data_IF_006099963925
#
_entry.id   IF_006099963925
#
_cell.length_a   1.000
_cell.length_b   1.000
_cell.length_c   1.000
_cell.angle_alpha   90.00
_cell.angle_beta   90.00
_cell.angle_gamma   90.00
#
_symmetry.space_group_name_H-M   'P 1'
#
loop_
_entity.id
_entity.type
_entity.pdbx_description
1 polymer ?
#
# COMPACT_ATOMS: atom_id res chain seq x y z
N UNK A 1 18.48 6.60 -76.22
CA UNK A 1 18.06 5.33 -76.48
C UNK A 1 16.90 5.14 -75.61
N UNK A 2 15.83 4.37 -76.14
CA UNK A 2 14.67 4.58 -75.91
C UNK A 2 13.81 3.56 -75.21
N UNK A 3 12.64 3.93 -74.68
CA UNK A 3 11.69 3.72 -74.91
C UNK A 3 11.12 2.12 -74.88
N UNK A 4 9.88 1.97 -74.76
CA UNK A 4 8.26 2.11 -74.52
C UNK A 4 7.66 1.24 -73.57
N UNK A 5 6.23 1.49 -73.04
CA UNK A 5 5.55 2.45 -73.72
C UNK A 5 4.09 1.65 -73.08
N UNK A 6 2.95 2.78 -73.45
CA UNK A 6 1.43 2.77 -73.88
C UNK A 6 0.67 1.84 -72.55
N UNK A 7 -0.18 2.15 -71.91
CA UNK A 7 -1.39 2.76 -72.76
C UNK A 7 -2.61 1.87 -72.31
N UNK A 8 -3.38 2.95 -72.52
CA UNK A 8 -4.80 3.45 -71.96
C UNK A 8 -6.25 2.41 -72.29
N UNK A 9 -7.10 2.83 -71.07
CA UNK A 9 -8.77 2.84 -71.59
C UNK A 9 -9.35 2.95 -70.45
N UNK A 10 -10.13 4.25 -70.46
CA UNK A 10 -11.30 4.21 -69.71
C UNK A 10 -12.45 3.74 -71.06
N UNK A 11 -13.85 3.09 -70.52
CA UNK A 11 -15.19 3.70 -71.05
C UNK A 11 -15.38 3.52 -69.85
N UNK A 12 -16.88 4.60 -69.32
CA UNK A 12 -17.66 4.56 -69.78
C UNK A 12 -18.69 3.33 -70.01
N UNK A 13 -19.47 3.09 -69.14
CA UNK A 13 -20.93 3.30 -69.18
C UNK A 13 -22.00 3.03 -67.85
N UNK A 14 -23.42 3.73 -68.51
CA UNK A 14 -24.27 4.07 -67.61
C UNK A 14 -25.09 2.22 -68.36
N UNK A 15 -25.73 1.68 -67.17
CA UNK A 15 -27.29 0.74 -67.30
C UNK A 15 -27.99 0.14 -66.13
N UNK A 16 -28.71 0.84 -65.75
CA UNK A 16 -30.09 0.94 -65.92
C UNK A 16 -30.65 -0.60 -65.16
N UNK A 17 -31.42 -0.66 -64.03
CA UNK A 17 -31.76 -1.54 -63.23
C UNK A 17 -32.82 -2.56 -64.19
N UNK A 18 -32.95 -3.54 -63.95
CA UNK A 18 -34.44 -4.07 -62.95
C UNK A 18 -33.79 -5.14 -61.52
N UNK A 19 -34.53 -4.66 -60.64
CA UNK A 19 -35.50 -5.88 -59.30
C UNK A 19 -34.33 -7.29 -59.41
N UNK A 20 -34.10 -6.78 -57.83
CA UNK A 20 -34.61 -8.40 -57.27
C UNK A 20 -34.52 -8.08 -55.82
N UNK A 21 -35.39 -7.92 -54.73
CA UNK A 21 -35.31 -7.35 -53.73
C UNK A 21 -35.18 -8.87 -52.57
N UNK A 22 -34.68 -7.87 -51.61
CA UNK A 22 -34.57 -9.03 -50.20
C UNK A 22 -34.12 -7.62 -49.30
N UNK A 23 -35.19 -6.85 -48.22
CA UNK A 23 -35.23 -6.08 -47.47
C UNK A 23 -34.43 -6.85 -46.76
N UNK A 24 -33.48 -6.72 -45.96
CA UNK A 24 -33.13 -7.47 -44.75
C UNK A 24 -33.43 -6.37 -43.94
N UNK A 25 -33.47 -7.13 -42.59
CA UNK A 25 -34.69 -6.50 -40.86
C UNK A 25 -33.42 -6.12 -41.04
N UNK A 26 -33.43 -4.61 -40.80
CA UNK A 26 -32.88 -3.95 -39.99
C UNK A 26 -32.63 -5.10 -38.01
N UNK A 27 -31.41 -5.76 -37.93
CA UNK A 27 -31.39 -5.93 -36.47
C UNK A 27 -31.22 -4.67 -35.64
N UNK A 28 -32.18 -4.44 -34.91
CA UNK A 28 -32.38 -3.11 -34.09
C UNK A 28 -31.54 -4.08 -33.30
N UNK A 29 -29.97 -3.37 -32.70
CA UNK A 29 -29.36 -3.32 -31.55
C UNK A 29 -29.73 -2.51 -31.11
N UNK A 30 -30.60 -2.74 -29.49
CA UNK A 30 -31.14 -2.17 -28.81
C UNK A 30 -30.08 -1.49 -27.96
N UNK A 31 -30.17 -0.05 -27.88
CA UNK A 31 -28.81 0.44 -26.88
C UNK A 31 -28.65 -0.52 -26.21
N UNK A 32 -27.52 -1.22 -25.49
CA UNK A 32 -26.87 -2.03 -24.75
C UNK A 32 -27.24 -0.84 -23.60
N UNK A 33 -28.36 -1.11 -22.34
CA UNK A 33 -28.34 -0.31 -21.11
C UNK A 33 -26.70 -0.86 -20.63
N UNK A 34 -26.11 0.75 -20.34
CA UNK A 34 -25.17 0.81 -19.14
C UNK A 34 -24.84 0.16 -18.62
N UNK A 35 -24.96 -1.46 -18.00
CA UNK A 35 -24.72 -2.22 -16.79
C UNK A 35 -24.11 -1.00 -15.57
N UNK A 36 -25.46 -0.70 -14.68
CA UNK A 36 -25.14 0.06 -13.69
C UNK A 36 -23.57 -0.95 -12.57
N UNK A 37 -22.74 0.55 -12.95
CA UNK A 37 -21.29 -0.37 -12.29
C UNK A 37 -21.57 -0.91 -10.91
N UNK A 38 -21.62 -2.16 -10.55
CA UNK A 38 -21.99 -2.98 -9.58
C UNK A 38 -20.94 -2.74 -8.68
N UNK A 39 -20.70 -1.84 -8.24
CA UNK A 39 -19.89 -1.05 -7.02
C UNK A 39 -19.78 -1.91 -5.96
N UNK A 40 -18.53 -2.93 -5.78
CA UNK A 40 -18.31 -3.99 -5.10
C UNK A 40 -17.27 -3.33 -3.81
N UNK A 41 -17.37 -3.46 -2.86
CA UNK A 41 -17.47 -3.69 -1.47
C UNK A 41 -15.82 -3.36 -1.34
N UNK A 42 -15.22 -4.18 -2.49
CA UNK A 42 -13.52 -3.96 -2.02
C UNK A 42 -13.20 -2.35 -3.12
N UNK A 43 -13.70 -2.33 -4.18
CA UNK A 43 -13.78 -1.09 -4.89
C UNK A 43 -14.13 -0.03 -4.32
N UNK A 44 -15.56 0.37 -3.17
CA UNK A 44 -16.25 1.51 -2.42
C UNK A 44 -14.69 1.43 -1.40
N UNK A 45 -14.06 0.54 -1.16
CA UNK A 45 -13.44 0.80 0.09
C UNK A 45 -11.63 1.31 -0.20
N UNK A 46 -11.40 0.52 -1.43
CA UNK A 46 -10.32 1.09 -1.99
C UNK A 46 -10.56 2.74 -2.61
N UNK A 47 -11.47 2.89 -3.34
CA UNK A 47 -12.01 4.09 -3.16
C UNK A 47 -12.18 5.36 -2.35
N UNK A 48 -12.39 4.94 -1.14
CA UNK A 48 -13.01 5.99 -0.29
C UNK A 48 -11.14 6.13 0.62
N UNK A 49 -10.31 5.19 0.32
CA UNK A 49 -8.78 5.49 0.45
C UNK A 49 -8.17 6.25 -0.46
N UNK A 50 -8.82 6.40 -1.56
CA UNK A 50 -7.99 7.66 -2.20
C UNK A 50 -7.26 6.65 -3.48
N UNK A 51 -7.02 4.87 -3.31
CA UNK A 51 -6.27 4.07 -3.80
C UNK A 51 -6.75 3.87 -5.19
N UNK A 52 -5.71 3.53 -5.91
CA UNK A 52 -6.32 3.19 -7.79
C UNK A 52 -6.07 1.62 -7.61
N UNK A 53 -6.81 0.70 -8.34
CA UNK A 53 -6.18 -0.59 -8.51
C UNK A 53 -5.17 -0.92 -9.04
N UNK A 54 -4.49 -0.28 -9.43
CA UNK A 54 -3.11 -0.39 -9.52
C UNK A 54 -1.91 -0.27 -8.49
N UNK A 55 -2.55 0.91 -7.78
CA UNK A 55 -1.53 1.00 -6.04
C UNK A 55 -1.82 0.53 -5.49
N UNK A 56 -2.95 -0.13 -5.03
CA UNK A 56 -3.29 -1.61 -3.62
C UNK A 56 -2.48 -3.07 -4.98
N UNK A 57 -2.24 -2.95 -5.91
CA UNK A 57 -2.27 -4.08 -6.84
C UNK A 57 -0.49 -4.13 -6.26
N UNK A 58 0.07 -2.96 -6.28
CA UNK A 58 1.76 -2.88 -6.20
C UNK A 58 2.10 -2.72 -4.76
N UNK A 59 0.91 -2.25 -3.82
CA UNK A 59 1.08 -2.55 -2.38
C UNK A 59 1.29 -3.70 -2.10
N UNK A 60 0.18 -4.79 -2.59
CA UNK A 60 0.27 -6.42 -2.11
C UNK A 60 1.00 -7.42 -2.75
N UNK A 61 1.97 -6.51 -3.96
CA UNK A 61 2.87 -7.27 -4.57
C UNK A 61 1.69 -8.92 -5.69
N UNK A 62 0.73 -7.88 -6.46
CA UNK A 62 0.34 -8.47 -7.21
C UNK A 62 -0.31 -7.45 -8.64
N UNK A 63 -0.40 -8.13 -9.76
CA UNK A 63 -0.36 -7.42 -10.95
C UNK A 63 -1.80 -6.54 -11.01
N UNK A 64 -1.65 -5.64 -11.31
CA UNK A 64 -3.12 -4.77 -11.47
C UNK A 64 -4.56 -5.21 -11.51
N UNK A 65 -4.49 -6.09 -12.72
CA UNK A 65 -5.52 -6.85 -13.42
C UNK A 65 -6.33 -7.63 -12.54
N UNK A 66 -5.62 -8.41 -11.11
CA UNK A 66 -5.78 -9.17 -10.07
C UNK A 66 -6.94 -8.65 -9.24
N UNK A 67 -6.82 -7.47 -9.24
CA UNK A 67 -7.51 -6.02 -8.24
C UNK A 67 -8.91 -6.03 -9.34
N UNK A 68 -8.20 -5.18 -10.17
CA UNK A 68 -9.87 -5.63 -10.87
C UNK A 68 -10.70 -6.72 -11.60
N UNK A 69 -10.18 -8.16 -11.48
CA UNK A 69 -10.72 -9.27 -11.45
C UNK A 69 -11.22 -9.27 -9.93
N UNK A 70 -10.89 -9.09 -9.02
CA UNK A 70 -11.36 -9.16 -7.65
C UNK A 70 -12.54 -8.35 -7.37
N UNK A 71 -12.69 -7.21 -8.08
CA UNK A 71 -13.51 -6.05 -7.54
C UNK A 71 -14.75 -6.63 -9.19
N UNK A 72 -14.46 -7.29 -9.56
CA UNK A 72 -15.64 -7.79 -10.94
C UNK A 72 -16.53 -9.04 -10.22
N UNK A 73 -15.53 -9.65 -9.84
CA UNK A 73 -15.84 -11.07 -9.20
C UNK A 73 -15.66 -12.17 -10.21
N UNK A 74 -14.61 -11.77 -11.21
CA UNK A 74 -14.34 -12.89 -12.09
C UNK A 74 -13.17 -13.88 -11.91
N UNK A 75 -12.61 -13.59 -10.50
CA UNK A 75 -12.10 -14.22 -9.63
C UNK A 75 -11.72 -14.14 -7.94
N UNK A 76 -11.69 -14.56 -7.23
CA UNK A 76 -11.24 -14.31 -5.77
C UNK A 76 -9.71 -14.38 -5.27
N UNK A 77 -9.48 -13.58 -4.52
CA UNK A 77 -8.05 -13.37 -3.66
C UNK A 77 -8.15 -14.85 -2.53
N UNK A 78 -6.48 -14.90 -2.97
CA UNK A 78 -6.17 -16.30 -1.65
C UNK A 78 -6.49 -16.14 -0.47
N UNK A 79 -6.18 -16.73 0.58
CA UNK A 79 -5.62 -15.87 1.27
C UNK A 79 -4.10 -15.09 2.29
N UNK A 80 -3.24 -15.18 1.48
CA UNK A 80 -2.51 -14.84 1.54
C UNK A 80 -2.88 -13.45 1.38
N UNK A 81 -3.15 -13.16 0.29
CA UNK A 81 -4.44 -11.86 -0.82
C UNK A 81 -4.96 -11.01 0.42
N UNK A 82 -5.53 -11.87 0.96
CA UNK A 82 -6.91 -11.17 2.21
C UNK A 82 -6.37 -10.49 3.16
N UNK A 83 -4.56 -11.31 3.64
CA UNK A 83 -4.82 -10.59 4.78
C UNK A 83 -3.52 -9.23 4.09
N UNK A 84 -3.35 -9.58 2.79
CA UNK A 84 -2.42 -8.57 2.37
C UNK A 84 -3.29 -7.46 1.84
N UNK A 85 -4.33 -7.46 1.53
CA UNK A 85 -5.53 -6.56 1.62
C UNK A 85 -6.35 -6.07 2.91
N UNK A 86 -6.54 -6.92 3.77
CA UNK A 86 -6.80 -6.48 5.14
C UNK A 86 -5.36 -5.24 5.83
N UNK A 87 -4.24 -5.75 5.74
CA UNK A 87 -3.59 -5.15 5.84
C UNK A 87 -3.12 -3.31 5.43
N UNK A 88 -3.58 -3.63 3.89
CA UNK A 88 -3.43 -2.27 3.10
C UNK A 88 -4.96 -1.61 3.22
N UNK A 89 -5.76 -1.96 3.37
CA UNK A 89 -7.31 -1.61 3.61
C UNK A 89 -7.60 -1.54 5.03
N UNK A 90 -6.62 -1.42 6.06
CA UNK A 90 -7.34 -1.74 7.60
C UNK A 90 -8.39 -2.30 7.70
N UNK A 91 -8.86 -3.02 7.97
CA UNK A 91 -9.72 -3.79 8.09
C UNK A 91 -9.57 -5.58 9.05
N UNK A 92 -10.09 -6.10 9.60
CA UNK A 92 -9.63 -7.27 9.68
C UNK A 92 -9.90 -8.00 8.41
N UNK A 93 -8.83 -8.63 8.68
CA UNK A 93 -9.20 -9.70 7.59
C UNK A 93 -10.52 -10.63 7.43
N UNK A 94 -11.18 -10.45 8.50
CA UNK A 94 -12.59 -11.54 8.26
C UNK A 94 -13.71 -10.66 7.28
N UNK A 95 -13.42 -9.28 7.96
CA UNK A 95 -14.35 -8.31 7.19
C UNK A 95 -13.80 -8.14 5.76
N UNK A 96 -12.37 -8.31 4.80
CA UNK A 96 -11.61 -8.28 3.90
C UNK A 96 -12.71 -9.46 3.05
N UNK A 97 -12.35 -10.35 3.97
CA UNK A 97 -13.00 -11.70 3.26
C UNK A 97 -14.19 -11.45 3.17
N UNK A 98 -14.96 -10.67 3.71
CA UNK A 98 -17.03 -10.46 3.63
C UNK A 98 -16.85 -9.99 2.65
N UNK A 99 -16.01 -8.98 1.92
CA UNK A 99 -16.14 -8.27 0.71
C UNK A 99 -16.61 -9.18 -0.81
N UNK A 100 -16.18 -10.72 -0.60
CA UNK A 100 -16.72 -12.06 -1.61
C UNK A 100 -17.24 -12.56 -1.09
N UNK A 101 -17.57 -12.78 0.32
CA UNK A 101 -18.63 -13.76 0.16
C UNK A 101 -20.22 -13.71 -0.32
N UNK A 102 -20.50 -12.98 -0.87
CA UNK A 102 -21.87 -13.44 -1.90
C UNK A 102 -20.58 -14.06 -3.20
N UNK A 103 -20.08 -13.39 -3.94
CA UNK A 103 -19.37 -14.06 -5.18
C UNK A 103 -18.47 -15.22 -4.40
N UNK A 104 -18.68 -15.92 -3.48
CA UNK A 104 -18.28 -17.18 -2.85
C UNK A 104 -19.26 -18.03 -2.69
N UNK A 105 -20.09 -17.83 -2.96
CA UNK A 105 -21.34 -19.08 -3.50
C UNK A 105 -20.45 -19.81 -4.54
N UNK A 106 -19.81 -21.28 -4.22
CA UNK A 106 -19.54 -21.66 -4.97
C UNK A 106 -21.10 -22.21 -6.29
N UNK A 107 -20.26 -22.23 -7.25
CA UNK A 107 -21.23 -23.25 -8.21
C UNK A 107 -21.16 -24.93 -7.40
N UNK A 108 -22.09 -25.43 -7.12
CA UNK A 108 -22.70 -26.11 -6.38
C UNK A 108 -21.84 -27.61 -7.04
N UNK A 109 -20.84 -27.66 -6.70
CA UNK A 109 -20.32 -29.43 -6.23
C UNK A 109 -21.29 -29.81 -4.68
N UNK A 110 -21.71 -31.02 -5.05
CA UNK A 110 -23.02 -31.81 -4.51
C UNK A 110 -22.28 -31.53 -2.84
N UNK A 111 -23.98 -30.97 -1.97
CA UNK A 111 -24.00 -31.11 -0.57
C UNK A 111 -23.84 -31.92 -0.13
N UNK A 112 -23.00 -32.31 0.35
CA UNK A 112 -22.97 -33.34 2.04
C UNK A 112 -22.72 -32.16 2.87
N UNK A 113 -23.52 -31.80 3.95
CA UNK A 113 -24.08 -31.21 4.87
C UNK A 113 -22.68 -31.49 5.67
N UNK A 114 -22.02 -32.27 6.12
CA UNK A 114 -21.22 -33.39 7.07
C UNK A 114 -19.53 -32.42 7.10
N UNK A 115 -19.75 -31.33 7.76
CA UNK A 115 -18.37 -30.97 8.07
C UNK A 115 -18.69 -29.77 9.60
N UNK A 116 -17.42 -30.24 10.23
CA UNK A 116 -17.33 -29.41 11.25
C UNK A 116 -16.49 -28.30 11.14
N UNK A 117 -17.05 -27.11 12.04
CA UNK A 117 -16.30 -25.90 12.35
C UNK A 117 -14.88 -26.17 12.68
N UNK A 118 -13.75 -25.19 12.22
CA UNK A 118 -12.50 -25.46 12.96
C UNK A 118 -12.03 -24.43 13.41
N UNK A 119 -12.62 -23.45 13.57
CA UNK A 119 -11.97 -22.28 14.76
C UNK A 119 -11.01 -22.89 16.06
N UNK A 120 -11.93 -23.66 16.60
CA UNK A 120 -11.53 -23.87 18.08
C UNK A 120 -10.29 -25.29 17.99
N UNK A 121 -9.89 -25.64 16.66
CA UNK A 121 -8.72 -26.48 16.57
C UNK A 121 -7.50 -26.24 17.06
N UNK A 122 -6.81 -24.32 16.48
CA UNK A 122 -6.08 -24.09 17.17
C UNK A 122 -5.62 -24.14 18.58
N UNK A 123 -6.84 -23.83 19.75
CA UNK A 123 -6.70 -23.27 20.88
C UNK A 123 -6.25 -25.22 21.10
N UNK A 124 -6.95 -26.24 20.77
CA UNK A 124 -6.77 -27.93 20.81
C UNK A 124 -5.64 -28.08 20.55
N UNK A 125 -5.14 -27.72 19.52
CA UNK A 125 -3.38 -27.96 19.59
C UNK A 125 -2.48 -27.25 19.71
N UNK A 126 -2.81 -26.04 20.70
CA UNK A 126 -1.65 -25.66 21.49
C UNK A 126 -1.81 -26.31 22.51
N UNK A 127 -3.24 -27.07 23.20
CA UNK A 127 -3.16 -27.59 24.02
C UNK A 127 -2.30 -28.68 24.47
N UNK A 128 -2.67 -29.55 23.22
CA UNK A 128 -1.78 -30.64 23.03
C UNK A 128 -0.47 -30.30 22.48
N UNK A 129 -0.01 -29.50 22.31
CA UNK A 129 1.44 -29.42 21.61
C UNK A 129 1.67 -29.38 20.69
N UNK A 130 0.77 -29.50 19.50
CA UNK A 130 1.08 -30.25 18.34
C UNK A 130 1.11 -29.48 17.46
N UNK A 131 2.18 -29.49 16.45
CA UNK A 131 2.13 -28.34 14.93
C UNK A 131 1.40 -28.40 14.12
N UNK A 132 0.99 -27.56 13.52
CA UNK A 132 0.14 -27.61 12.27
C UNK A 132 0.69 -28.39 11.13
N UNK A 133 1.96 -28.46 10.97
CA UNK A 133 2.91 -29.40 9.76
C UNK A 133 2.70 -30.81 10.13
N UNK A 134 2.93 -31.30 11.72
CA UNK A 134 1.98 -32.74 12.50
C UNK A 134 1.15 -33.06 12.42
N UNK A 135 -0.27 -32.34 12.26
CA UNK A 135 -1.14 -32.42 12.17
C UNK A 135 -1.46 -32.63 10.64
N UNK A 136 -1.26 -31.91 9.99
CA UNK A 136 -1.27 -31.83 8.24
C UNK A 136 -0.26 -32.69 7.74
N UNK A 137 0.83 -33.66 8.47
CA UNK A 137 1.31 -34.58 8.01
C UNK A 137 0.29 -36.22 7.86
N UNK A 138 -0.12 -36.10 9.61
CA UNK A 138 -0.92 -37.20 10.13
C UNK A 138 -2.23 -36.99 9.65
N UNK A 139 -3.07 -36.08 8.64
CA UNK A 139 -4.11 -35.95 8.17
C UNK A 139 -4.10 -36.03 6.62
N UNK A 140 -3.19 -36.03 6.39
CA UNK A 140 -2.51 -36.27 4.91
C UNK A 140 -3.34 -34.98 3.88
N UNK A 141 -3.44 -33.89 4.62
CA UNK A 141 -3.46 -32.29 3.97
C UNK A 141 -2.54 -31.01 3.90
N UNK A 142 -2.56 -30.51 2.99
CA UNK A 142 -1.10 -29.35 3.11
C UNK A 142 -1.72 -28.57 4.06
N UNK A 143 -0.30 -27.66 5.03
CA UNK A 143 -0.32 -27.02 6.22
C UNK A 143 -1.60 -25.83 6.00
N UNK A 144 -1.42 -25.17 4.60
CA UNK A 144 -2.51 -24.30 4.62
C UNK A 144 -3.96 -24.60 4.64
N UNK A 145 -4.48 -26.05 4.62
CA UNK A 145 -5.82 -26.52 4.45
C UNK A 145 -5.90 -26.06 6.31
N UNK A 146 -5.09 -27.16 7.18
CA UNK A 146 -5.22 -26.84 8.65
C UNK A 146 -5.24 -25.02 8.98
N UNK A 147 -4.36 -24.48 8.28
CA UNK A 147 -4.49 -22.48 8.80
C UNK A 147 -6.06 -22.66 8.17
N UNK A 148 -6.59 -23.10 7.25
CA UNK A 148 -7.60 -22.49 6.79
C UNK A 148 -8.49 -23.22 7.75
N UNK A 149 -8.59 -24.46 8.00
CA UNK A 149 -9.79 -24.24 9.19
C UNK A 149 -10.05 -23.85 10.62
N UNK A 150 -8.36 -23.77 11.31
CA UNK A 150 -8.39 -22.99 12.36
C UNK A 150 -8.92 -21.13 12.10
N UNK A 151 -8.75 -20.79 11.06
CA UNK A 151 -9.45 -19.62 10.70
C UNK A 151 -10.55 -19.49 9.79
N UNK A 152 -11.37 -20.42 10.43
CA UNK A 152 -12.95 -20.96 9.89
C UNK A 152 -13.15 -20.67 8.59
N UNK A 153 -12.28 -20.66 7.54
CA UNK A 153 -12.38 -20.36 6.25
C UNK A 153 -12.71 -21.79 5.29
N UNK A 154 -12.72 -22.62 5.58
CA UNK A 154 -13.15 -24.23 5.44
C UNK A 154 -13.40 -24.97 6.50
N UNK A 155 -14.33 -25.73 6.00
CA UNK A 155 -14.86 -26.84 6.98
C UNK A 155 -13.88 -27.82 7.13
N UNK A 156 -14.29 -28.51 8.32
CA UNK A 156 -12.97 -30.30 8.49
C UNK A 156 -14.40 -31.13 8.04
N UNK A 157 -13.77 -32.08 7.28
CA UNK A 157 -14.90 -32.66 6.51
C UNK A 157 -15.02 -34.11 7.97
N UNK A 158 -16.02 -34.61 7.91
CA UNK A 158 -16.04 -35.55 8.99
C UNK A 158 -15.58 -36.62 8.75
N UNK A 159 -14.90 -37.19 7.25
CA UNK A 159 -14.16 -38.31 7.13
C UNK A 159 -12.68 -38.05 7.63
N UNK A 160 -12.08 -36.77 8.27
CA UNK A 160 -11.08 -36.60 8.31
C UNK A 160 -10.78 -36.14 9.96
N UNK A 161 -12.30 -36.69 10.95
CA UNK A 161 -12.40 -36.27 12.14
C UNK A 161 -11.15 -37.35 12.81
N UNK A 162 -11.11 -38.57 12.23
CA UNK A 162 -10.69 -39.42 13.27
C UNK A 162 -8.80 -39.42 13.17
N UNK A 163 -8.64 -38.88 11.83
CA UNK A 163 -7.71 -38.73 11.93
C UNK A 163 -6.97 -37.25 12.53
N UNK A 164 -7.87 -36.63 12.33
CA UNK A 164 -7.40 -35.56 13.40
C UNK A 164 -7.24 -35.24 14.19
N UNK A 165 -8.34 -36.52 15.25
CA UNK A 165 -8.57 -36.67 16.70
C UNK A 165 -7.63 -37.60 17.32
N UNK A 166 -6.63 -38.03 16.18
CA UNK A 166 -5.33 -39.15 16.41
C UNK A 166 -4.59 -38.28 16.38
N UNK A 167 -4.11 -37.42 15.28
CA UNK A 167 -2.86 -36.59 15.37
C UNK A 167 -3.31 -35.30 17.16
N UNK A 168 -4.15 -35.13 17.64
CA UNK A 168 -4.62 -34.33 18.76
C UNK A 168 -4.65 -35.51 20.45
N UNK A 169 -4.14 -36.58 20.29
CA UNK A 169 -4.00 -37.66 21.03
C UNK A 169 -6.31 -37.48 21.79
N UNK A 170 -6.83 -37.38 21.06
CA UNK A 170 -8.32 -37.06 21.23
C UNK A 170 -8.77 -38.11 20.90
N UNK A 171 -10.41 -38.45 21.51
CA UNK A 171 -11.66 -39.36 21.04
C UNK A 171 -12.00 -38.77 20.18
N UNK A 172 -12.35 -38.81 18.71
CA UNK A 172 -13.61 -38.36 18.00
C UNK A 172 -14.37 -37.62 18.29
N UNK A 173 -15.47 -37.97 19.24
CA UNK A 173 -16.45 -37.24 19.86
C UNK A 173 -15.89 -36.40 20.77
N UNK A 174 -14.96 -36.29 21.48
CA UNK A 174 -14.15 -35.16 21.91
C UNK A 174 -14.11 -33.94 21.40
N UNK A 175 -13.10 -34.57 20.41
CA UNK A 175 -13.03 -33.49 18.94
C UNK A 175 -14.07 -32.73 18.91
N UNK A 176 -15.35 -33.57 18.36
CA UNK A 176 -16.23 -32.81 17.76
C UNK A 176 -16.72 -31.99 18.90
N UNK A 177 -17.18 -32.05 19.89
CA UNK A 177 -17.57 -31.60 20.79
C UNK A 177 -17.07 -30.30 21.58
N UNK A 178 -15.95 -30.27 21.37
CA UNK A 178 -14.93 -29.03 21.03
C UNK A 178 -14.64 -28.13 19.84
N UNK A 179 -15.38 -28.27 18.60
CA UNK A 179 -15.21 -27.67 17.14
C UNK A 179 -16.51 -27.28 17.04
N UNK A 180 -17.39 -27.84 18.48
CA UNK A 180 -19.34 -27.47 18.30
C UNK A 180 -19.09 -25.76 18.89
N UNK A 181 -18.58 -26.10 20.03
CA UNK A 181 -18.39 -24.54 20.94
C UNK A 181 -17.83 -23.09 19.99
N UNK A 182 -17.83 -21.99 19.91
CA UNK A 182 -17.54 -21.24 19.02
C UNK A 182 -16.78 -20.57 19.82
N UNK A 183 -15.22 -20.49 18.91
CA UNK A 183 -13.97 -20.02 19.73
C UNK A 183 -14.38 -18.52 20.14
N UNK A 184 -14.09 -18.06 20.79
CA UNK A 184 -14.60 -16.27 21.06
C UNK A 184 -13.28 -15.71 20.04
N UNK A 185 -14.18 -14.57 19.24
CA UNK A 185 -13.14 -13.99 18.48
C UNK A 185 -12.82 -13.01 19.32
N UNK A 186 -11.70 -12.62 19.88
CA UNK A 186 -11.08 -11.89 20.39
C UNK A 186 -10.70 -10.58 19.69
N UNK A 187 -11.77 -10.21 19.85
CA UNK A 187 -11.57 -8.27 18.73
C UNK A 187 -10.76 -7.83 19.57
N UNK A 188 -9.43 -7.65 19.10
CA UNK A 188 -8.55 -6.80 18.89
C UNK A 188 -9.29 -5.28 18.63
N UNK A 189 -9.28 -4.19 19.68
CA UNK A 189 -9.38 -3.13 18.88
C UNK A 189 -8.38 -2.02 18.28
N UNK A 190 -8.83 -1.83 16.79
CA UNK A 190 -7.81 -1.58 16.34
C UNK A 190 -7.41 -0.25 16.92
N UNK A 191 -5.95 0.14 16.68
CA UNK A 191 -5.63 1.65 17.61
C UNK A 191 -6.02 2.32 16.18
N UNK A 192 -6.42 3.79 16.76
CA UNK A 192 -7.01 4.91 16.08
C UNK A 192 -5.62 5.22 15.17
N UNK A 193 -6.02 5.35 13.77
CA UNK A 193 -5.20 5.82 12.54
C UNK A 193 -4.11 7.08 13.05
N UNK A 194 -2.92 6.97 12.95
CA UNK A 194 -1.86 7.81 13.41
C UNK A 194 -2.28 9.02 12.22
N UNK A 195 -1.96 10.62 13.19
CA UNK A 195 -1.70 11.70 12.62
C UNK A 195 -1.25 12.01 11.20
N UNK A 196 -0.14 10.93 11.24
CA UNK A 196 0.52 11.29 10.57
C UNK A 196 -0.01 10.66 8.77
N UNK A 197 -0.56 9.34 9.40
CA UNK A 197 -1.52 8.22 8.48
C UNK A 197 -2.75 9.34 8.37
N UNK A 198 -3.14 9.87 8.56
CA UNK A 198 -4.48 10.96 7.93
C UNK A 198 -4.32 11.86 7.43
N UNK A 199 -2.99 12.45 7.46
CA UNK A 199 -2.73 13.46 6.75
C UNK A 199 -2.62 12.92 5.06
N UNK A 200 -1.67 11.54 4.88
CA UNK A 200 -1.56 10.78 3.77
C UNK A 200 -3.35 10.31 3.48
N UNK A 201 -3.71 9.98 3.60
CA UNK A 201 -5.07 9.93 3.07
C UNK A 201 -6.05 10.60 3.12
N UNK A 202 -6.19 12.15 3.84
CA UNK A 202 -6.48 13.58 3.20
C UNK A 202 -5.72 13.69 2.01
N UNK A 203 -5.00 13.78 1.67
CA UNK A 203 -4.04 13.83 0.43
C UNK A 203 -4.07 12.91 -0.73
N UNK A 204 -5.10 11.74 -0.20
CA UNK A 204 -5.49 11.02 -1.35
C UNK A 204 -4.52 9.74 -1.43
N UNK A 205 -3.30 9.20 -1.23
CA UNK A 205 -2.16 8.50 -1.35
C UNK A 205 -1.76 7.91 -0.73
N UNK A 206 -1.95 6.66 -1.56
CA UNK A 206 -1.31 5.47 -0.90
C UNK A 206 -0.04 5.29 -0.19
N UNK A 207 0.35 4.75 0.83
CA UNK A 207 1.69 4.17 1.34
C UNK A 207 2.87 4.49 0.22
N UNK A 208 3.02 4.33 -0.56
CA UNK A 208 4.14 3.64 -2.04
C UNK A 208 3.99 5.23 -2.82
N UNK A 209 2.70 5.42 -2.72
CA UNK A 209 2.21 7.04 -3.60
C UNK A 209 3.62 7.78 -2.81
N UNK A 210 2.86 8.19 -2.03
CA UNK A 210 3.62 9.00 -0.72
C UNK A 210 5.20 8.99 -1.02
N UNK A 211 5.42 7.85 -0.51
CA UNK A 211 6.65 7.68 -0.07
C UNK A 211 7.74 7.98 -1.82
N UNK A 212 7.11 7.60 -3.24
CA UNK A 212 7.82 7.92 -4.45
C UNK A 212 7.57 9.36 -4.76
N UNK A 213 6.78 10.15 -3.90
CA UNK A 213 6.30 11.32 -4.73
C UNK A 213 7.77 12.15 -3.87
N UNK A 214 7.15 12.10 -1.92
CA UNK A 214 8.06 12.61 -1.07
C UNK A 214 9.65 12.34 -1.24
N UNK A 215 9.96 11.35 -2.84
CA UNK A 215 11.53 10.76 -2.34
C UNK A 215 11.66 9.87 -1.07
N UNK A 216 10.94 9.23 -0.70
CA UNK A 216 11.80 8.44 1.03
C UNK A 216 11.06 7.15 0.46
N UNK A 217 11.38 6.36 1.50
CA UNK A 217 11.81 5.25 1.31
C UNK A 217 10.72 4.64 1.78
N UNK A 218 9.86 3.67 1.45
CA UNK A 218 8.02 3.19 1.99
C UNK A 218 8.16 2.71 3.17
N UNK A 219 8.85 1.69 3.71
CA UNK A 219 8.68 0.90 4.90
C UNK A 219 9.55 1.81 6.25
N UNK A 220 10.43 3.09 5.89
CA UNK A 220 10.62 4.08 6.71
C UNK A 220 9.18 4.74 7.15
N UNK A 221 8.48 5.51 5.71
CA UNK A 221 6.97 6.04 5.89
C UNK A 221 5.97 5.08 6.97
N UNK A 222 6.14 3.84 6.65
CA UNK A 222 4.97 2.84 7.42
C UNK A 222 6.06 2.68 9.00
N UNK A 223 6.98 3.19 9.05
CA UNK A 223 7.60 2.88 10.51
C UNK A 223 7.15 4.33 11.08
N UNK A 224 7.27 5.80 10.95
CA UNK A 224 6.65 7.13 11.32
C UNK A 224 5.50 6.79 11.66
N UNK A 225 4.50 6.26 10.56
CA UNK A 225 3.05 6.27 10.74
C UNK A 225 2.64 5.27 12.04
N UNK A 226 3.33 4.65 12.14
CA UNK A 226 3.48 3.34 13.24
C UNK A 226 3.77 4.47 14.64
N UNK A 227 4.48 5.31 14.43
CA UNK A 227 5.52 5.55 15.66
C UNK A 227 6.69 5.22 15.59
N UNK A 228 7.52 4.52 15.14
CA UNK A 228 9.21 3.86 14.68
C UNK A 228 9.54 4.79 14.26
N UNK A 229 10.25 5.32 15.41
CA UNK A 229 11.67 6.22 14.54
C UNK A 229 10.98 7.86 14.31
N UNK A 230 12.11 8.59 14.17
CA UNK A 230 11.75 10.18 13.63
C UNK A 230 12.12 10.55 12.69
N UNK A 231 11.55 10.53 11.35
CA UNK A 231 11.77 11.18 9.84
C UNK A 231 12.86 12.51 10.19
N UNK A 232 13.71 12.09 9.29
CA UNK A 232 14.34 13.33 9.24
C UNK A 232 13.83 15.02 8.77
N UNK A 233 14.21 15.65 9.21
CA UNK A 233 13.88 17.04 8.69
C UNK A 233 13.07 17.49 7.34
N UNK A 234 14.68 16.59 6.05
CA UNK A 234 14.28 17.07 4.60
C UNK A 234 12.75 15.44 4.34
N UNK A 235 12.74 14.45 5.27
CA UNK A 235 11.41 13.72 4.96
C UNK A 235 10.72 14.38 5.66
N UNK A 236 10.20 15.27 6.27
CA UNK A 236 8.69 16.10 6.72
C UNK A 236 8.96 16.94 5.33
N UNK A 237 10.21 18.57 5.21
CA UNK A 237 9.74 18.67 4.27
C UNK A 237 9.23 18.18 3.19
N UNK A 238 9.75 17.00 2.25
CA UNK A 238 9.29 16.47 1.73
C UNK A 238 7.25 15.66 1.34
N UNK A 239 7.30 15.41 2.57
CA UNK A 239 6.25 14.91 3.11
C UNK A 239 5.07 15.31 2.98
N UNK A 240 5.24 17.12 3.33
CA UNK A 240 4.62 18.01 3.65
C UNK A 240 3.99 18.68 2.22
N UNK A 241 5.20 18.54 1.31
CA UNK A 241 5.41 18.89 0.20
C UNK A 241 4.24 17.52 -0.97
N UNK A 242 4.07 16.79 -0.72
CA UNK A 242 3.53 15.37 -1.17
C UNK A 242 2.02 15.64 -0.61
N UNK A 243 2.10 16.01 0.50
CA UNK A 243 0.57 16.13 0.88
C UNK A 243 -0.24 16.92 1.12
N UNK A 244 0.20 18.40 0.15
CA UNK A 244 -0.11 19.30 0.24
C UNK A 244 -0.29 20.23 1.64
N UNK A 245 0.35 20.40 2.50
CA UNK A 245 0.13 19.97 3.61
C UNK A 245 1.23 21.48 4.17
N UNK A 246 0.81 22.28 5.29
CA UNK A 246 1.78 22.90 6.19
C UNK A 246 2.97 22.14 6.52
N UNK A 247 4.23 22.04 6.58
CA UNK A 247 5.53 21.41 6.98
C UNK A 247 5.06 21.15 8.23
N UNK A 248 4.42 22.75 9.48
CA UNK A 248 4.33 22.43 10.75
C UNK A 248 3.68 21.09 11.49
N UNK A 249 2.17 20.99 10.25
CA UNK A 249 1.29 20.28 10.29
C UNK A 249 1.75 19.11 10.68
N UNK A 250 2.22 18.66 9.45
CA UNK A 250 3.25 16.92 9.05
C UNK A 250 4.43 17.20 9.79
N UNK A 251 4.87 17.52 10.56
CA UNK A 251 5.94 17.79 11.51
C UNK A 251 5.26 17.43 13.27
N UNK A 252 4.42 17.80 13.43
CA UNK A 252 3.65 17.79 14.60
C UNK A 252 2.89 16.31 14.55
N UNK A 253 2.12 16.10 13.48
CA UNK A 253 1.74 14.67 13.14
C UNK A 253 2.70 13.71 13.32
N UNK A 254 3.78 13.85 13.09
CA UNK A 254 4.92 12.64 12.86
C UNK A 254 5.52 12.62 14.04
N UNK A 255 5.38 13.48 15.19
CA UNK A 255 5.92 13.44 16.34
C UNK A 255 7.54 14.71 17.03
N UNK A 256 7.42 15.36 15.08
CA UNK A 256 8.68 16.15 15.49
C UNK A 256 8.41 17.62 15.80
N UNK A 257 8.69 18.62 16.86
CA UNK A 257 8.91 19.59 16.34
C UNK A 257 9.90 20.32 15.98
N UNK A 258 9.66 21.39 15.35
CA UNK A 258 10.20 22.03 13.96
C UNK A 258 11.29 22.58 14.80
N UNK A 259 12.72 22.38 13.99
CA UNK A 259 13.46 23.24 14.89
C UNK A 259 13.29 25.00 14.66
N UNK A 260 13.49 25.47 15.52
CA UNK A 260 12.99 26.84 15.74
C UNK A 260 14.07 27.85 14.90
N UNK A 261 15.57 27.08 14.57
CA UNK A 261 16.66 27.81 13.94
C UNK A 261 16.07 27.37 12.61
N UNK A 262 15.47 27.18 11.68
CA UNK A 262 14.84 27.65 10.58
C UNK A 262 14.19 28.82 10.19
N UNK A 263 13.86 29.50 11.15
CA UNK A 263 12.84 31.19 11.27
C UNK A 263 14.09 31.67 11.53
N UNK A 264 14.51 32.59 10.63
CA UNK A 264 15.43 33.33 10.40
C UNK A 264 15.48 34.64 11.33
N UNK A 265 13.70 34.93 11.44
CA UNK A 265 13.51 36.64 12.65
C UNK A 265 14.21 36.09 13.99
N UNK A 266 14.14 34.93 14.38
CA UNK A 266 14.93 34.04 15.74
C UNK A 266 16.25 33.70 16.02
N UNK A 267 16.90 33.97 14.96
CA UNK A 267 18.77 34.02 15.61
C UNK A 267 18.46 34.77 15.81
N UNK A 268 20.08 34.51 16.79
CA UNK A 268 20.66 35.68 17.61
C UNK A 268 22.42 35.04 17.36
N UNK A 269 23.09 36.13 17.94
CA UNK A 269 24.37 35.68 17.70
C UNK A 269 25.23 34.76 18.58
N UNK A 270 25.80 33.94 18.13
CA UNK A 270 26.56 32.52 18.87
C UNK A 270 25.11 31.12 17.98
N UNK A 271 24.05 31.63 17.20
CA UNK A 271 23.54 30.31 16.68
C UNK A 271 23.68 29.68 15.77
N UNK A 272 24.99 30.33 15.00
CA UNK A 272 25.38 30.01 13.49
C UNK A 272 25.63 28.08 13.47
N UNK A 273 26.59 27.46 14.52
CA UNK A 273 26.58 26.22 14.52
C UNK A 273 25.14 25.35 14.70
N UNK A 274 24.10 25.52 15.00
CA UNK A 274 22.80 25.33 15.40
C UNK A 274 21.94 25.88 13.64
N UNK A 275 22.26 27.01 13.65
CA UNK A 275 21.47 27.33 11.77
C UNK A 275 22.34 26.19 11.01
N UNK A 276 23.71 26.08 10.70
CA UNK A 276 24.14 25.65 9.79
C UNK A 276 23.42 24.22 9.87
N UNK A 277 23.50 23.66 10.74
CA UNK A 277 23.07 22.08 11.30
C UNK A 277 21.71 21.71 10.90
N UNK A 278 20.65 22.74 11.22
CA UNK A 278 19.20 22.81 10.58
C UNK A 278 18.70 23.11 9.37
N UNK A 279 19.27 24.10 9.28
CA UNK A 279 19.63 24.12 7.22
C UNK A 279 20.12 23.16 6.62
N UNK A 280 21.39 22.83 6.76
CA UNK A 280 21.75 21.24 6.15
C UNK A 280 20.67 20.15 6.07
N UNK A 281 20.56 19.66 7.59
CA UNK A 281 19.39 19.03 7.93
C UNK A 281 17.89 18.95 7.16
N UNK A 282 17.83 20.51 7.00
CA UNK A 282 16.14 20.37 6.26
C UNK A 282 16.22 20.55 4.55
N UNK A 283 17.71 20.70 4.04
CA UNK A 283 17.71 20.62 3.28
C UNK A 283 18.22 19.38 2.33
N UNK A 284 18.43 17.90 3.51
CA UNK A 284 18.85 17.12 3.71
C UNK A 284 19.74 16.20 3.03
N UNK A 285 21.17 17.22 3.36
CA UNK A 285 22.40 17.35 3.07
C UNK A 285 23.09 16.95 3.82
N UNK A 286 24.34 15.68 3.69
CA UNK A 286 25.33 15.23 4.55
C UNK A 286 26.23 16.82 4.51
N UNK A 287 26.95 16.37 5.86
CA UNK A 287 28.45 17.49 5.73
C UNK A 287 29.37 17.23 4.64
N UNK A 288 29.30 16.26 3.88
CA UNK A 288 30.12 16.43 2.82
C UNK A 288 29.79 16.64 1.57
N UNK A 289 28.00 16.64 1.40
CA UNK A 289 27.65 17.18 0.43
C UNK A 289 27.36 18.62 0.26
N UNK A 290 27.53 19.66 1.72
CA UNK A 290 27.22 20.88 1.75
C UNK A 290 28.79 21.40 2.05
N UNK A 291 30.03 20.70 2.33
CA UNK A 291 31.32 20.98 2.36
C UNK A 291 31.38 21.01 0.24
N UNK A 292 30.96 19.92 -0.76
CA UNK A 292 30.87 20.07 -2.25
C UNK A 292 30.70 21.53 -2.29
N UNK A 293 29.03 21.92 -1.88
CA UNK A 293 28.83 23.54 -2.30
C UNK A 293 29.30 24.28 -2.08
N UNK A 294 30.05 24.34 -1.00
CA UNK A 294 30.89 25.24 -0.34
C UNK A 294 31.87 25.61 -1.11
N UNK A 295 32.57 24.22 -1.63
CA UNK A 295 34.17 24.16 -1.99
C UNK A 295 35.46 24.46 -1.27
N UNK A 296 34.52 23.61 -0.12
CA UNK A 296 35.74 23.23 0.95
C UNK A 296 35.83 21.89 1.67
N UNK A 297 36.15 21.57 3.12
CA UNK A 297 36.54 20.24 3.64
C UNK A 297 35.28 19.89 4.71
N UNK A 298 35.05 18.03 4.15
CA UNK A 298 33.69 18.52 5.45
C UNK A 298 34.12 18.08 7.00
N UNK A 299 35.54 18.82 6.96
CA UNK A 299 36.11 18.68 8.02
C UNK A 299 35.86 19.71 8.84
N UNK A 300 35.93 21.37 7.65
CA UNK A 300 35.41 22.59 7.69
C UNK A 300 34.08 22.69 8.52
N UNK A 301 32.47 21.97 8.05
CA UNK A 301 31.83 22.15 7.99
C UNK A 301 31.28 20.90 9.41
N UNK A 302 32.17 20.57 9.99
CA UNK A 302 32.26 19.58 11.08
C UNK A 302 32.11 20.57 12.16
N UNK A 303 33.71 21.34 12.17
CA UNK A 303 34.06 22.22 13.05
C UNK A 303 32.79 23.66 13.02
N UNK A 304 32.16 24.17 12.15
CA UNK A 304 31.46 24.74 12.15
C UNK A 304 30.03 24.75 13.01
N UNK A 305 29.73 23.45 12.93
CA UNK A 305 29.05 22.70 13.42
C UNK A 305 28.72 22.33 14.58
N UNK A 306 30.13 22.24 15.39
CA UNK A 306 29.97 22.11 16.51
C UNK A 306 31.07 23.12 17.46
N UNK A 307 30.80 24.76 16.69
CA UNK A 307 31.19 25.80 17.52
C UNK A 307 32.50 25.93 17.85
N UNK A 308 33.33 25.34 16.91
CA UNK A 308 34.99 25.13 16.99
C UNK A 308 35.76 26.07 16.74
N UNK A 309 35.24 26.06 15.42
CA UNK A 309 35.36 27.73 13.91
C UNK A 309 34.29 28.06 13.84
N UNK A 310 34.75 29.87 13.82
CA UNK A 310 33.55 30.56 12.81
C UNK A 310 33.88 30.59 11.66
N UNK A 311 32.79 30.26 10.29
CA UNK A 311 33.62 30.64 9.31
C UNK A 311 33.75 32.14 8.85
N UNK A 312 34.91 32.14 8.01
CA UNK A 312 35.21 33.27 7.66
C UNK A 312 34.10 34.14 6.56
N UNK A 313 34.42 35.51 6.67
CA UNK A 313 33.28 35.99 5.66
C UNK A 313 33.00 35.58 4.48
N UNK A 314 34.24 34.86 3.60
CA UNK A 314 34.18 34.51 2.15
C UNK A 314 33.42 33.05 2.38
N UNK A 315 33.48 32.14 3.22
CA UNK A 315 32.67 31.25 3.58
C UNK A 315 31.20 31.35 4.04
N UNK A 316 31.11 32.32 5.27
CA UNK A 316 29.89 32.52 5.09
C UNK A 316 28.73 33.22 3.83
N UNK A 317 29.52 33.72 3.02
CA UNK A 317 28.54 34.50 1.41
C UNK A 317 28.62 33.02 0.69
N UNK A 318 29.55 31.59 0.93
CA UNK A 318 29.27 30.28 0.38
C UNK A 318 28.07 29.74 1.41
N UNK A 319 27.86 29.76 1.90
CA UNK A 319 26.64 29.23 3.00
C UNK A 319 25.42 29.30 2.39
N UNK A 320 25.58 30.96 2.44
CA UNK A 320 24.13 31.90 2.18
C UNK A 320 24.21 31.13 0.75
N UNK A 321 25.02 31.38 0.15
CA UNK A 321 24.36 30.66 -1.32
C UNK A 321 24.05 28.93 -1.49
N UNK A 322 24.68 28.49 -0.64
CA UNK A 322 24.22 27.06 -0.73
C UNK A 322 23.10 26.61 -0.27
N UNK A 323 22.47 27.72 0.79
CA UNK A 323 20.99 27.34 0.97
C UNK A 323 20.23 28.35 0.54
N UNK A 324 20.39 29.24 -0.60
CA UNK A 324 19.66 29.98 -0.98
C UNK A 324 19.31 31.12 -0.09
N UNK A 325 20.09 31.80 0.43
CA UNK A 325 19.61 32.90 1.52
C UNK A 325 20.17 34.14 1.39
N UNK A 326 19.81 35.47 1.03
CA UNK A 326 19.88 36.48 0.76
C UNK A 326 21.21 37.19 1.63
N UNK A 327 22.16 37.89 0.70
CA UNK A 327 23.69 38.28 1.27
C UNK A 327 22.76 38.75 2.48
N UNK A 328 23.82 38.63 3.63
CA UNK A 328 24.50 38.70 4.76
C UNK A 328 23.31 38.42 6.08
N UNK A 329 22.32 37.38 5.24
CA UNK A 329 21.58 36.50 6.70
C UNK A 329 21.91 36.08 7.34
N UNK A 330 22.84 35.52 7.14
CA UNK A 330 23.61 34.72 8.65
C UNK A 330 24.35 35.76 9.44
N UNK A 331 24.49 36.75 9.22
CA UNK A 331 24.76 37.73 9.89
C UNK A 331 24.42 38.40 11.35
N UNK A 332 23.30 37.69 11.36
CA UNK A 332 22.49 37.74 12.87
C UNK A 332 22.74 36.58 13.56
N UNK A 333 23.20 35.35 12.77
CA UNK A 333 23.34 34.19 13.84
C UNK A 333 25.15 34.18 13.83
N UNK A 334 25.80 35.16 14.09
CA UNK A 334 27.38 35.09 14.02
C UNK A 334 27.53 35.85 15.77
#
# INVERSE_FOLDING_TARGET
MPSRGSGPRIPTNVSVHPESGWIRPGSGVAPRRKAATVTTLLRSERTRRGLRAADLAQEIGVHPMSILRWERRERLPGPAHIHALARVLELDPSHVARFFDDARSPAAAPASSDGHRGQALRDLRWRCSVSVASIAGRVGVPASTVYNWEAGRARIPAERIPALADALDLSPDLLVGHLAVPAPVRDRPSPPMSPLRRLRHRARLSQTRAAAVAGVDRHALGGWERGAGVPPLAAIRRLAAAYGAPVAHVARAAGVEPPQLLDRARWRPGDLPGVVRALREWAGLSQSELAGRCHCSTAAVRTWESARVVPSGRMVTRLERAFGLPAGALAAAL
#
